data_IF_843596637987
#
_entry.id   IF_843596637987
#
_cell.length_a   1.000
_cell.length_b   1.000
_cell.length_c   1.000
_cell.angle_alpha   90.00
_cell.angle_beta   90.00
_cell.angle_gamma   90.00
#
_symmetry.space_group_name_H-M   'P 1'
#
loop_
_entity.id
_entity.type
_entity.pdbx_description
1 polymer ?
#
# COMPACT_ATOMS: atom_id res chain seq x y z
N UNK A 1 -8.55 -6.91 17.76
CA UNK A 1 -7.09 -6.45 18.11
C UNK A 1 -7.11 -5.60 16.96
N UNK A 2 -6.98 -3.56 18.08
CA UNK A 2 -6.21 -3.01 17.56
C UNK A 2 -5.64 -2.77 16.76
N UNK A 3 -5.46 -2.13 15.51
CA UNK A 3 -3.87 -2.29 14.63
C UNK A 3 -2.50 -1.80 15.54
N UNK A 4 -2.92 -0.99 16.08
CA UNK A 4 -1.59 -0.99 17.74
C UNK A 4 -1.16 -2.15 18.45
N UNK A 5 -1.72 -2.99 18.62
CA UNK A 5 -2.07 -4.35 19.66
C UNK A 5 -1.18 -5.15 18.59
N UNK A 6 -1.73 -5.04 17.11
CA UNK A 6 -0.97 -6.16 16.01
C UNK A 6 0.79 -6.11 16.17
N UNK A 7 0.84 -3.96 15.77
CA UNK A 7 1.97 -4.12 15.58
C UNK A 7 3.46 -4.11 16.85
N UNK A 8 2.47 -3.88 17.92
CA UNK A 8 3.61 -4.09 19.38
C UNK A 8 3.48 -5.47 19.80
N UNK A 9 2.79 -6.24 19.53
CA UNK A 9 3.09 -8.01 19.42
C UNK A 9 4.04 -8.10 18.00
N UNK A 10 4.03 -7.91 16.82
CA UNK A 10 5.32 -8.11 15.93
C UNK A 10 6.14 -7.58 16.28
N UNK A 11 6.49 -6.54 17.30
CA UNK A 11 7.77 -6.04 17.44
C UNK A 11 8.64 -6.63 18.56
N UNK A 12 7.21 -6.92 19.92
CA UNK A 12 7.68 -7.72 20.57
C UNK A 12 8.56 -9.00 20.13
N UNK A 13 7.28 -9.71 19.50
CA UNK A 13 7.74 -10.77 18.79
C UNK A 13 9.07 -11.34 18.31
N UNK A 14 9.31 -10.11 17.36
CA UNK A 14 10.62 -9.97 16.88
C UNK A 14 11.93 -9.28 17.81
N UNK A 15 11.75 -9.30 18.73
CA UNK A 15 12.57 -8.51 19.28
C UNK A 15 12.94 -9.71 20.39
N UNK A 16 11.56 -10.52 21.21
CA UNK A 16 12.21 -11.81 21.73
C UNK A 16 12.85 -12.90 20.89
N UNK A 17 12.60 -13.29 19.10
CA UNK A 17 13.31 -13.74 18.64
C UNK A 17 14.65 -13.04 18.63
N UNK A 18 15.29 -12.07 18.39
CA UNK A 18 16.53 -11.55 18.22
C UNK A 18 17.17 -11.64 19.64
N UNK A 19 16.42 -11.74 20.28
CA UNK A 19 17.50 -12.09 21.81
C UNK A 19 17.72 -13.46 21.97
N UNK A 20 17.02 -14.22 21.23
CA UNK A 20 17.07 -15.77 21.58
C UNK A 20 18.26 -16.01 20.56
N UNK A 21 18.22 -15.58 19.13
CA UNK A 21 19.15 -15.68 18.79
C UNK A 21 20.41 -15.09 19.00
N UNK A 22 20.44 -13.68 19.66
CA UNK A 22 22.15 -12.89 20.20
C UNK A 22 22.74 -14.07 21.41
N UNK A 23 21.44 -14.58 21.65
CA UNK A 23 22.19 -15.32 23.47
C UNK A 23 23.01 -16.67 22.37
N UNK A 24 22.26 -17.31 21.64
CA UNK A 24 22.95 -18.24 21.33
C UNK A 24 23.78 -18.51 20.83
N UNK A 25 24.41 -17.16 20.25
CA UNK A 25 25.91 -17.14 19.18
C UNK A 25 27.01 -16.11 19.89
N UNK A 26 26.53 -15.52 20.97
CA UNK A 26 27.47 -14.42 22.15
C UNK A 26 27.04 -14.37 23.55
N UNK A 27 25.71 -15.00 23.79
CA UNK A 27 25.80 -15.16 25.12
C UNK A 27 24.97 -13.75 25.40
N UNK A 28 25.58 -13.49 26.75
CA UNK A 28 25.04 -12.04 27.34
C UNK A 28 25.32 -10.76 26.46
N UNK A 29 26.93 -11.11 25.93
CA UNK A 29 26.98 -9.84 25.02
C UNK A 29 26.10 -9.71 23.98
N UNK A 30 25.79 -10.68 23.27
CA UNK A 30 24.86 -11.32 22.00
C UNK A 30 23.38 -10.42 22.54
N UNK A 31 22.99 -10.93 24.04
CA UNK A 31 21.47 -9.98 24.59
C UNK A 31 21.65 -8.59 24.08
N UNK A 32 22.54 -8.26 24.58
CA UNK A 32 23.07 -6.81 24.52
C UNK A 32 22.91 -6.31 23.13
N UNK A 33 23.46 -6.84 22.84
CA UNK A 33 23.85 -6.27 20.88
C UNK A 33 22.48 -6.83 20.35
N UNK A 34 21.67 -7.82 20.32
CA UNK A 34 20.67 -8.07 20.16
C UNK A 34 19.37 -6.54 20.38
N UNK A 35 19.27 -6.59 21.52
CA UNK A 35 18.63 -5.90 21.96
C UNK A 35 18.50 -4.27 21.40
N UNK A 36 20.12 -4.01 21.18
CA UNK A 36 20.24 -2.71 20.39
C UNK A 36 19.86 -2.65 19.37
N UNK A 37 20.10 -3.73 18.42
CA UNK A 37 19.53 -3.79 16.94
C UNK A 37 17.90 -3.80 17.25
N UNK A 38 17.65 -4.38 17.91
CA UNK A 38 16.22 -4.51 17.79
C UNK A 38 15.55 -3.27 17.94
N UNK A 39 15.77 -2.52 19.18
CA UNK A 39 15.84 -1.20 19.26
C UNK A 39 16.00 0.19 18.25
N UNK A 40 17.27 -0.14 17.07
CA UNK A 40 17.45 0.47 15.88
C UNK A 40 16.44 -0.01 14.61
N UNK A 41 16.35 -1.17 14.71
CA UNK A 41 14.91 -1.53 13.70
C UNK A 41 13.69 -0.82 13.67
N UNK A 42 13.13 -0.89 15.07
CA UNK A 42 11.92 -0.74 15.73
C UNK A 42 11.94 1.21 15.18
N UNK A 43 12.76 1.99 15.59
CA UNK A 43 13.22 2.93 15.08
C UNK A 43 13.21 3.61 13.49
N UNK A 44 14.13 2.86 13.36
CA UNK A 44 14.17 2.68 11.52
C UNK A 44 13.00 2.55 11.29
N UNK A 45 11.98 1.48 11.38
CA UNK A 45 10.95 1.05 11.33
C UNK A 45 9.66 2.52 11.37
N UNK A 46 9.41 3.35 12.03
CA UNK A 46 8.96 4.02 12.73
C UNK A 46 8.82 5.10 12.06
N UNK A 47 10.39 5.77 11.73
CA UNK A 47 11.01 7.06 11.19
C UNK A 47 10.95 7.41 9.79
N UNK A 48 12.16 6.25 9.78
CA UNK A 48 12.88 6.31 8.11
C UNK A 48 11.83 5.50 7.18
N UNK A 49 10.92 4.77 7.14
CA UNK A 49 10.70 3.83 6.30
C UNK A 49 9.76 4.76 5.33
N UNK A 50 8.80 6.04 5.60
CA UNK A 50 8.51 6.64 5.08
C UNK A 50 9.07 7.66 3.89
N UNK A 51 10.24 7.62 4.59
CA UNK A 51 11.54 8.66 4.07
C UNK A 51 11.63 7.98 3.08
N UNK A 52 12.21 6.65 3.28
CA UNK A 52 12.68 5.99 2.31
C UNK A 52 11.88 6.09 0.85
N UNK A 53 10.82 5.47 1.32
CA UNK A 53 9.44 5.45 0.31
C UNK A 53 9.43 6.91 -0.49
N UNK A 54 9.56 7.97 -0.10
CA UNK A 54 9.26 9.52 -0.58
C UNK A 54 10.53 9.73 -1.68
N UNK A 55 12.11 9.17 -1.27
CA UNK A 55 13.04 10.03 -1.66
C UNK A 55 13.17 8.64 -3.07
N UNK A 56 12.71 8.12 -3.11
CA UNK A 56 12.88 7.52 -4.77
C UNK A 56 11.97 7.67 -5.53
N UNK A 57 10.96 8.61 -5.27
CA UNK A 57 9.85 8.54 -5.99
C UNK A 57 9.68 10.63 -6.66
N UNK A 58 9.80 10.82 -7.54
CA UNK A 58 10.24 12.12 -7.91
C UNK A 58 8.73 12.74 -8.26
N UNK A 59 8.03 13.18 -7.38
CA UNK A 59 7.10 13.46 -6.84
C UNK A 59 6.43 14.81 -6.60
N UNK A 60 5.60 15.68 -7.25
CA UNK A 60 5.34 16.95 -7.14
C UNK A 60 3.51 17.39 -6.47
N UNK A 61 4.04 18.01 -5.56
CA UNK A 61 2.40 18.20 -4.93
C UNK A 61 1.28 19.32 -5.75
N UNK A 62 0.03 18.64 -5.83
CA UNK A 62 -0.68 19.81 -6.39
C UNK A 62 -1.30 20.72 -5.92
N UNK A 63 -0.61 21.91 -5.46
CA UNK A 63 -0.41 23.41 -5.16
C UNK A 63 -1.36 23.98 -5.78
N UNK A 64 -2.84 24.35 -5.40
CA UNK A 64 -3.82 25.20 -6.28
C UNK A 64 -4.21 25.05 -7.71
N UNK A 65 -3.42 24.68 -8.62
CA UNK A 65 -3.41 24.54 -9.69
C UNK A 65 -4.09 23.43 -10.72
N UNK A 66 -5.03 23.46 -10.38
CA UNK A 66 -5.43 21.69 -10.54
C UNK A 66 -6.32 21.73 -12.01
N UNK A 67 -5.55 21.57 -13.25
CA UNK A 67 -6.57 21.77 -14.88
C UNK A 67 -7.27 20.26 -15.17
N UNK A 68 -7.26 19.56 -14.47
CA UNK A 68 -8.71 18.49 -14.21
C UNK A 68 -9.85 18.60 -13.28
N UNK A 69 -9.54 19.70 -12.02
CA UNK A 69 -10.47 19.70 -11.04
C UNK A 69 -10.80 18.65 -10.50
N UNK A 70 -9.48 17.22 -10.46
CA UNK A 70 -9.88 16.17 -9.88
C UNK A 70 -9.76 16.27 -8.21
N UNK A 71 -8.56 17.39 -8.05
CA UNK A 71 -8.51 17.82 -6.75
C UNK A 71 -10.30 18.41 -5.44
N UNK A 72 -10.75 19.21 -6.88
CA UNK A 72 -11.88 19.05 -6.22
C UNK A 72 -12.79 18.01 -5.27
N UNK A 73 -13.09 17.41 -6.59
CA UNK A 73 -13.71 16.33 -6.71
C UNK A 73 -13.23 15.39 -5.06
N UNK A 74 -12.24 15.34 -5.18
CA UNK A 74 -10.94 14.60 -3.63
C UNK A 74 -11.79 15.58 -2.66
N UNK A 75 -11.73 16.52 -2.62
CA UNK A 75 -12.29 17.36 -1.44
C UNK A 75 -13.83 17.12 -1.05
N UNK A 76 -14.21 16.94 -2.07
CA UNK A 76 -15.99 17.11 -1.68
C UNK A 76 -16.31 15.40 -1.12
N UNK A 77 -15.49 14.75 -1.31
CA UNK A 77 -16.12 13.10 -1.17
C UNK A 77 -15.32 13.25 0.31
N UNK A 78 -14.06 13.82 0.75
CA UNK A 78 -13.16 13.17 1.62
C UNK A 78 -13.74 12.58 3.08
N UNK A 79 -15.35 13.50 3.25
CA UNK A 79 -15.50 13.29 4.66
C UNK A 79 -16.55 12.17 4.68
N UNK A 80 -17.02 11.32 3.76
CA UNK A 80 -17.66 10.56 3.43
C UNK A 80 -16.87 9.13 3.93
N UNK A 81 -15.49 9.08 4.22
CA UNK A 81 -14.65 9.01 4.45
C UNK A 81 -13.88 8.77 5.25
N UNK A 82 -14.33 9.93 6.45
CA UNK A 82 -13.39 10.37 7.60
C UNK A 82 -11.84 10.12 7.45
N UNK A 83 -11.99 11.45 6.23
CA UNK A 83 -10.54 11.75 6.06
C UNK A 83 -10.39 13.71 5.47
N UNK A 84 -9.85 14.01 6.79
CA UNK A 84 -9.67 15.60 6.92
C UNK A 84 -9.18 16.34 5.67
N UNK A 85 -7.65 15.63 5.59
CA UNK A 85 -6.64 16.02 5.18
C UNK A 85 -6.16 15.60 3.95
N UNK A 86 -5.96 15.69 2.75
CA UNK A 86 -5.74 15.17 1.58
C UNK A 86 -4.99 15.65 0.84
N UNK A 87 -3.50 15.15 0.75
CA UNK A 87 -2.24 15.44 -0.04
C UNK A 87 -2.13 14.52 -1.57
N UNK A 88 -2.67 15.24 -2.98
CA UNK A 88 -2.44 15.06 -3.88
C UNK A 88 -1.05 15.19 -4.53
N UNK A 89 -0.38 14.17 -5.31
CA UNK A 89 0.94 14.01 -5.92
C UNK A 89 0.93 13.81 -7.06
N UNK A 90 1.63 14.28 -7.68
CA UNK A 90 1.80 13.78 -9.48
C UNK A 90 3.01 13.27 -9.57
N UNK A 91 3.74 12.31 -9.93
CA UNK A 91 4.84 11.65 -10.69
C UNK A 91 4.75 11.13 -12.37
N UNK A 92 5.75 11.34 -13.04
CA UNK A 92 6.23 10.76 -14.31
C UNK A 92 6.55 9.45 -14.22
N UNK A 93 7.20 8.87 -12.58
CA UNK A 93 7.51 7.77 -12.97
C UNK A 93 6.59 6.73 -13.48
N UNK A 94 6.98 5.65 -14.13
CA UNK A 94 5.91 4.51 -14.52
C UNK A 94 5.30 3.90 -13.30
N UNK A 95 4.13 4.29 -11.98
CA UNK A 95 3.69 3.95 -11.24
C UNK A 95 2.21 3.35 -11.10
N UNK A 96 1.66 2.58 -10.12
CA UNK A 96 0.64 2.30 -9.83
C UNK A 96 -0.10 3.40 -9.38
N UNK A 97 -1.32 4.07 -8.95
CA UNK A 97 -1.64 5.01 -7.84
C UNK A 97 -1.22 4.61 -6.58
N UNK A 98 -0.56 5.12 -5.79
CA UNK A 98 0.21 5.11 -4.08
C UNK A 98 -0.90 5.20 -3.31
N UNK A 99 -1.29 5.00 -2.37
CA UNK A 99 -2.36 5.78 -1.10
C UNK A 99 -1.46 5.20 -0.03
N UNK A 100 -1.37 6.21 1.52
CA UNK A 100 -0.76 5.98 2.71
C UNK A 100 -1.80 7.23 3.32
N UNK A 101 -1.51 6.89 4.46
CA UNK A 101 -2.21 7.59 5.93
C UNK A 101 -0.87 7.62 6.33
N UNK A 102 -0.46 9.29 7.13
CA UNK A 102 0.74 9.37 8.01
C UNK A 102 -0.45 9.37 9.56
N UNK A 103 -1.41 9.99 9.20
CA UNK A 103 -2.31 9.92 10.85
C UNK A 103 -3.87 9.18 10.19
N UNK A 104 -5.13 8.99 10.88
CA UNK A 104 -5.68 8.46 10.76
C UNK A 104 -6.61 9.30 10.11
N UNK A 105 -7.00 10.68 10.00
CA UNK A 105 -7.63 11.25 9.11
C UNK A 105 -6.97 12.63 8.09
N UNK A 106 -5.49 11.73 7.71
CA UNK A 106 -4.65 12.17 6.49
C UNK A 106 -4.02 11.41 5.32
N UNK A 107 -4.58 11.49 4.49
CA UNK A 107 -4.30 10.81 3.34
C UNK A 107 -3.68 11.59 2.50
N UNK A 108 -2.54 10.36 1.43
CA UNK A 108 -1.51 10.74 0.21
C UNK A 108 -1.89 9.52 -0.32
N UNK A 109 -2.13 10.87 -1.76
CA UNK A 109 -2.16 9.97 -3.01
C UNK A 109 -1.17 10.64 -3.72
N UNK A 110 0.01 9.22 -4.67
CA UNK A 110 0.42 9.82 -5.73
C UNK A 110 -0.40 8.98 -7.14
N UNK A 111 -0.30 9.81 -7.88
CA UNK A 111 -0.54 9.21 -9.42
C UNK A 111 0.40 9.94 -10.05
N UNK A 112 0.22 9.05 -11.72
CA UNK A 112 1.03 9.30 -12.60
C UNK A 112 0.11 10.62 -13.08
N UNK A 113 0.95 11.59 -14.04
CA UNK A 113 0.56 12.59 -14.80
C UNK A 113 -0.46 12.46 -15.74
N UNK A 114 -0.26 11.18 -16.49
CA UNK A 114 -1.19 10.68 -17.74
C UNK A 114 -2.74 10.01 -17.28
N UNK A 115 -2.72 9.82 -16.20
CA UNK A 115 -3.62 8.75 -15.42
C UNK A 115 -5.14 9.75 -15.74
N UNK A 116 -5.38 11.23 -15.41
CA UNK A 116 -6.32 11.48 -15.42
C UNK A 116 -6.48 11.59 -17.12
N UNK A 117 -5.57 11.91 -18.11
CA UNK A 117 -5.86 12.05 -19.30
C UNK A 117 -6.80 10.61 -19.93
N UNK A 118 -6.38 9.56 -19.30
CA UNK A 118 -6.73 8.48 -19.82
C UNK A 118 -7.97 8.09 -19.52
N UNK A 119 -8.89 8.89 -18.70
CA UNK A 119 -10.11 8.78 -17.75
C UNK A 119 -11.23 9.52 -18.05
N UNK A 120 -12.49 9.35 -18.60
CA UNK A 120 -13.35 9.70 -18.36
C UNK A 120 -14.33 10.27 -17.26
N UNK A 121 -14.85 11.50 -17.40
CA UNK A 121 -15.80 12.08 -16.33
C UNK A 121 -16.21 10.99 -15.26
N UNK A 122 -17.17 10.11 -15.73
CA UNK A 122 -17.54 8.63 -14.61
C UNK A 122 -16.13 7.55 -14.01
N UNK A 123 -15.80 7.49 -14.87
CA UNK A 123 -14.08 7.23 -14.14
C UNK A 123 -13.60 7.72 -13.05
N UNK A 124 -13.46 8.91 -13.73
CA UNK A 124 -12.59 10.30 -12.68
C UNK A 124 -13.69 9.77 -11.21
N UNK A 125 -14.93 9.86 -11.10
CA UNK A 125 -15.70 9.60 -10.12
C UNK A 125 -15.48 8.10 -9.55
N UNK A 126 -15.49 7.02 -10.07
CA UNK A 126 -15.16 5.72 -9.47
C UNK A 126 -13.77 6.01 -9.08
N UNK A 127 -12.52 6.75 -9.39
CA UNK A 127 -11.17 6.82 -8.60
C UNK A 127 -11.55 7.47 -7.40
N UNK A 128 -12.05 8.28 -8.01
CA UNK A 128 -11.76 9.20 -6.36
C UNK A 128 -12.25 7.92 -5.38
N UNK A 129 -13.79 7.49 -5.30
CA UNK A 129 -14.07 6.57 -4.40
C UNK A 129 -13.20 4.78 -4.26
N UNK A 130 -12.31 4.97 -4.96
CA UNK A 130 -11.64 3.93 -5.46
C UNK A 130 -10.16 4.35 -4.56
N UNK A 131 -9.77 5.36 -4.63
CA UNK A 131 -8.38 5.76 -3.85
C UNK A 131 -8.86 6.07 -2.35
N UNK A 132 -9.90 6.72 -1.95
CA UNK A 132 -10.54 7.00 -0.55
C UNK A 132 -10.99 5.33 0.02
N UNK A 133 -11.44 4.26 -0.46
CA UNK A 133 -11.70 2.93 -0.44
C UNK A 133 -10.13 2.40 0.57
N UNK A 134 -9.51 2.82 -0.56
CA UNK A 134 -8.04 2.04 -0.18
C UNK A 134 -7.27 2.57 1.21
N UNK A 135 -7.61 3.80 0.83
CA UNK A 135 -7.41 4.83 2.10
C UNK A 135 -7.99 4.52 3.47
N UNK A 136 -9.38 4.22 4.00
CA UNK A 136 -9.83 3.74 4.70
C UNK A 136 -9.55 2.95 5.35
N UNK A 137 -9.57 1.12 4.19
CA UNK A 137 -9.98 0.14 4.61
C UNK A 137 -7.84 0.27 5.13
N UNK A 138 -6.74 0.55 4.71
CA UNK A 138 -5.52 0.20 4.85
C UNK A 138 -5.36 0.52 6.44
N UNK A 139 -4.67 -0.04 7.03
CA UNK A 139 -3.93 0.27 8.24
C UNK A 139 -2.25 1.55 7.86
N UNK A 140 -2.16 2.23 8.99
CA UNK A 140 -1.61 3.57 8.69
C UNK A 140 -0.44 2.74 8.27
N UNK A 141 0.24 2.12 9.73
CA UNK A 141 2.01 1.23 9.81
C UNK A 141 2.42 0.33 9.03
N UNK A 142 1.20 -1.20 8.57
CA UNK A 142 1.66 -1.68 7.66
C UNK A 142 2.67 -1.66 6.35
N UNK A 143 1.89 -0.74 5.95
CA UNK A 143 2.72 -0.61 4.39
C UNK A 143 4.05 0.34 4.75
N UNK A 144 4.38 0.81 5.94
CA UNK A 144 5.88 1.13 6.39
C UNK A 144 6.47 -0.02 6.56
N UNK A 145 6.18 -0.96 7.72
CA UNK A 145 6.91 -2.05 7.93
C UNK A 145 7.36 -2.93 6.59
N UNK A 146 6.89 -3.25 5.82
CA UNK A 146 6.77 -3.88 4.81
C UNK A 146 7.89 -3.05 4.05
N UNK A 147 7.53 -1.77 3.80
CA UNK A 147 8.89 -1.30 3.17
C UNK A 147 10.02 -1.46 3.80
N UNK A 148 10.41 -1.39 4.86
CA UNK A 148 11.50 -1.24 5.52
C UNK A 148 12.01 -2.64 5.50
N UNK A 149 11.13 -3.37 5.21
CA UNK A 149 11.56 -5.23 5.38
C UNK A 149 12.46 -5.12 3.40
N UNK A 150 11.20 -5.03 2.46
CA UNK A 150 11.59 -5.21 1.57
C UNK A 150 13.30 -3.98 1.28
N UNK A 151 13.37 -2.81 1.79
CA UNK A 151 14.52 -1.91 1.72
C UNK A 151 15.57 -2.83 2.55
N UNK A 152 15.53 -2.99 3.79
CA UNK A 152 16.49 -3.13 4.36
C UNK A 152 17.11 -4.88 3.67
N UNK A 153 16.38 -5.63 2.84
CA UNK A 153 16.64 -6.89 2.33
C UNK A 153 16.85 -6.99 1.02
N UNK A 154 16.70 -5.38 0.26
CA UNK A 154 16.97 -5.27 -1.11
C UNK A 154 18.00 -6.44 -2.51
N UNK A 155 18.70 -6.81 -1.83
CA UNK A 155 19.87 -8.06 -1.81
C UNK A 155 19.29 -9.36 -1.96
N UNK A 156 18.57 -9.34 -1.09
CA UNK A 156 17.93 -10.81 -0.13
C UNK A 156 17.10 -10.76 -0.91
N UNK A 157 16.12 -10.02 -1.58
CA UNK A 157 14.58 -10.06 -2.12
C UNK A 157 14.13 -11.23 -2.60
N UNK A 158 14.96 -12.01 -3.33
CA UNK A 158 14.44 -13.07 -3.99
C UNK A 158 14.27 -14.62 -2.54
N UNK A 159 15.57 -14.50 -1.51
CA UNK A 159 15.34 -15.43 -0.39
C UNK A 159 14.19 -15.15 0.37
N UNK A 160 13.84 -14.27 0.03
CA UNK A 160 12.95 -13.10 1.89
C UNK A 160 11.57 -13.25 1.37
N UNK A 161 11.11 -12.69 0.04
CA UNK A 161 10.00 -12.96 -0.92
C UNK A 161 9.10 -13.86 0.03
N UNK A 162 9.31 -14.96 0.05
CA UNK A 162 8.35 -16.40 0.22
C UNK A 162 8.05 -16.21 2.27
N UNK A 163 8.66 -15.89 2.65
CA UNK A 163 8.82 -14.70 4.58
C UNK A 163 8.07 -13.63 4.23
N UNK A 164 8.24 -12.91 3.42
CA UNK A 164 7.63 -11.45 2.91
C UNK A 164 5.91 -11.57 2.77
N UNK A 165 5.75 -13.03 1.80
CA UNK A 165 4.44 -13.11 1.59
C UNK A 165 3.95 -13.57 2.49
N UNK A 166 4.51 -14.83 3.27
CA UNK A 166 3.68 -15.48 4.23
C UNK A 166 3.42 -14.30 5.37
N UNK A 167 4.46 -13.64 6.26
CA UNK A 167 3.94 -12.30 6.54
C UNK A 167 2.64 -11.30 6.30
N UNK A 168 2.90 -11.22 4.60
CA UNK A 168 1.49 -10.38 4.30
C UNK A 168 0.20 -11.09 4.45
N UNK A 169 0.14 -12.57 4.54
CA UNK A 169 -1.01 -13.35 4.23
C UNK A 169 -1.41 -13.23 5.64
N UNK A 170 -0.54 -13.43 6.96
CA UNK A 170 -0.67 -13.31 8.29
C UNK A 170 -1.52 -11.82 8.56
N UNK A 171 -1.23 -11.22 8.10
CA UNK A 171 -1.61 -9.68 8.52
C UNK A 171 -2.57 -9.44 7.61
N UNK A 172 -3.33 -9.79 6.35
CA UNK A 172 -4.52 -10.12 6.40
C UNK A 172 -4.44 -9.21 4.96
N UNK A 173 -3.45 -8.96 4.39
CA UNK A 173 -2.96 -7.69 3.88
C UNK A 173 -4.18 -8.17 1.97
N UNK A 174 -3.87 -9.02 1.63
CA UNK A 174 -5.29 -9.38 0.42
C UNK A 174 -6.93 -9.12 0.73
N UNK A 175 -6.87 -9.52 2.17
CA UNK A 175 -7.93 -9.19 2.56
C UNK A 175 -8.39 -7.44 2.59
N UNK A 176 -7.50 -6.91 2.60
CA UNK A 176 -7.65 -5.13 2.76
C UNK A 176 -7.82 -4.86 1.39
N UNK A 177 -7.30 -5.35 -0.09
CA UNK A 177 -7.69 -4.82 -1.10
C UNK A 177 -9.27 -5.51 -1.52
N UNK A 178 -9.04 -6.72 -1.54
CA UNK A 178 -10.47 -7.11 -1.61
C UNK A 178 -11.66 -5.94 -0.83
N UNK A 179 -11.69 -5.87 0.11
CA UNK A 179 -12.41 -5.41 0.70
C UNK A 179 -12.79 -3.56 0.34
N UNK A 180 -11.48 -2.91 -0.08
CA UNK A 180 -11.39 -1.32 -0.54
C UNK A 180 -11.99 -1.72 -1.63
N UNK A 181 -12.47 -2.49 -2.69
CA UNK A 181 -12.57 -3.02 -4.02
C UNK A 181 -14.47 -2.79 -3.75
N UNK A 182 -14.93 -3.60 -2.88
CA UNK A 182 -16.01 -3.67 -2.58
C UNK A 182 -16.66 -2.35 -2.11
N UNK A 183 -15.59 -1.81 -1.08
CA UNK A 183 -15.99 -0.24 -0.21
C UNK A 183 -15.97 0.81 -1.51
N UNK A 184 -15.33 0.40 -2.31
CA UNK A 184 -15.27 1.41 -3.47
C UNK A 184 -15.88 1.43 -4.17
N UNK A 185 -16.99 -0.13 -5.17
CA UNK A 185 -17.67 -0.05 -5.40
C UNK A 185 -19.42 0.00 -5.10
N UNK A 186 -19.44 0.07 -3.48
CA UNK A 186 -20.99 0.22 -2.90
C UNK A 186 -20.99 2.03 -2.78
N UNK A 187 -19.83 2.45 -2.79
CA UNK A 187 -19.95 4.29 -2.71
C UNK A 187 -19.75 4.80 -4.13
N UNK A 188 -19.48 4.68 -5.12
CA UNK A 188 -19.44 4.99 -6.49
C UNK A 188 -21.06 4.82 -7.11
N UNK A 189 -21.48 4.16 -6.41
CA UNK A 189 -22.75 3.70 -6.85
C UNK A 189 -22.82 3.42 -8.44
N UNK A 190 -21.87 2.68 -9.37
CA UNK A 190 -21.72 2.30 -10.23
C UNK A 190 -22.25 0.67 -10.56
N UNK A 191 -22.54 -0.10 -11.38
CA UNK A 191 -22.95 -1.62 -11.77
C UNK A 191 -21.33 -1.87 -11.27
N UNK A 192 -21.78 -3.59 -10.89
CA UNK A 192 -20.66 -4.13 -10.79
C UNK A 192 -19.74 -4.48 -12.36
N UNK A 193 -20.02 -4.53 -13.32
CA UNK A 193 -19.93 -4.37 -14.76
C UNK A 193 -18.71 -3.09 -14.84
N UNK A 194 -19.39 -2.24 -14.47
CA UNK A 194 -18.75 -0.85 -14.78
C UNK A 194 -17.61 -0.98 -13.59
N UNK A 195 -17.54 -1.21 -12.64
CA UNK A 195 -16.46 -1.19 -12.08
C UNK A 195 -15.53 -2.03 -12.16
N UNK A 196 -15.89 -3.18 -12.52
CA UNK A 196 -15.09 -4.49 -13.10
C UNK A 196 -14.08 -4.07 -14.77
N UNK A 197 -15.21 -3.33 -15.27
CA UNK A 197 -14.24 -2.49 -16.50
C UNK A 197 -13.20 -1.55 -16.40
N UNK A 198 -13.88 -0.91 -15.11
CA UNK A 198 -12.49 0.19 -14.58
C UNK A 198 -11.60 -0.07 -13.88
N UNK A 199 -11.72 -1.39 -13.23
CA UNK A 199 -10.57 -2.00 -12.37
C UNK A 199 -9.71 -2.71 -13.12
N UNK A 200 -10.60 -3.49 -14.53
CA UNK A 200 -9.14 -3.96 -15.47
C UNK A 200 -8.80 -3.14 -16.46
N UNK A 201 -9.17 -1.89 -17.20
CA UNK A 201 -8.70 -0.77 -17.55
C UNK A 201 -7.35 -0.27 -16.99
N UNK A 202 -7.60 0.08 -15.52
CA UNK A 202 -6.43 0.62 -14.68
C UNK A 202 -5.12 -0.05 -14.40
N UNK A 203 -5.86 -1.94 -14.25
CA UNK A 203 -4.20 -2.09 -14.60
C UNK A 203 -3.96 -2.57 -16.36
N UNK A 204 -4.13 -2.10 -17.55
CA UNK A 204 -4.10 -2.28 -18.58
C UNK A 204 -3.10 -0.74 -18.82
N UNK A 205 -2.89 0.32 -18.28
CA UNK A 205 -2.58 1.26 -18.81
C UNK A 205 -0.73 0.99 -18.22
N UNK A 206 -0.36 1.41 -19.44
CA UNK A 206 1.33 0.89 -19.87
C UNK A 206 2.14 1.32 -18.42
N UNK A 207 2.06 2.82 -18.87
CA UNK A 207 2.61 3.66 -17.24
C UNK A 207 2.43 2.89 -15.99
N UNK A 208 1.52 1.51 -15.43
CA UNK A 208 1.17 1.24 -14.42
C UNK A 208 2.04 -0.36 -14.53
N UNK A 209 2.80 -0.45 -15.40
CA UNK A 209 2.92 -1.73 -15.55
C UNK A 209 5.21 -2.02 -15.64
N UNK A 210 5.23 -0.40 -15.39
CA UNK A 210 6.99 -0.37 -15.31
C UNK A 210 7.35 -1.17 -13.76
N UNK A 211 8.13 -1.87 -13.80
CA UNK A 211 8.64 -2.94 -12.77
C UNK A 211 10.29 -2.14 -12.38
N UNK A 212 9.96 -2.96 -10.93
CA UNK A 212 10.82 -2.31 -9.78
C UNK A 212 10.61 -0.83 -8.95
N UNK A 213 9.68 -0.66 -8.35
CA UNK A 213 9.32 0.35 -6.97
C UNK A 213 9.37 -0.80 -5.79
N UNK A 214 10.45 -1.20 -5.60
CA UNK A 214 10.99 -1.67 -4.30
C UNK A 214 10.51 -1.66 -3.11
N UNK A 215 9.32 -1.73 -2.93
CA UNK A 215 8.40 -1.48 -1.10
C UNK A 215 7.05 -0.31 -1.56
N UNK A 216 6.94 -0.07 -2.98
CA UNK A 216 6.03 0.73 -3.36
C UNK A 216 4.85 -0.36 -3.76
N UNK A 217 5.31 -1.39 -4.03
CA UNK A 217 3.95 -2.42 -4.19
C UNK A 217 2.65 -2.31 -2.56
N UNK A 218 3.59 -2.30 -1.30
CA UNK A 218 2.82 -2.31 -0.14
C UNK A 218 1.36 -0.60 0.03
N UNK A 219 2.12 0.37 -1.32
CA UNK A 219 1.53 1.51 -1.17
C UNK A 219 0.54 1.72 -2.07
N UNK A 220 0.63 0.50 -3.56
CA UNK A 220 -0.08 0.31 -4.49
C UNK A 220 -1.48 -0.47 -4.18
N UNK A 221 -2.62 0.53 -4.70
CA UNK A 221 -3.52 0.16 -5.19
C UNK A 221 -4.45 -1.08 -6.34
N UNK A 222 -3.23 -1.12 -6.61
CA UNK A 222 -3.20 -2.31 -8.01
C UNK A 222 -2.73 -2.93 -7.46
N UNK A 223 -2.85 -4.68 -8.63
CA UNK A 223 -2.03 -5.68 -8.05
C UNK A 223 -0.85 -5.55 -8.89
N UNK A 224 0.40 -5.92 -8.79
CA UNK A 224 1.71 -6.17 -9.81
C UNK A 224 1.23 -6.75 -10.71
N UNK A 225 1.93 -6.48 -11.81
CA UNK A 225 1.31 -7.41 -13.20
C UNK A 225 1.92 -8.22 -13.64
N UNK A 226 3.54 -8.56 -12.38
CA UNK A 226 4.04 -9.96 -12.59
C UNK A 226 3.53 -11.28 -11.53
N UNK A 227 2.23 -11.79 -11.75
CA UNK A 227 2.25 -12.49 -10.29
C UNK A 227 2.60 -13.76 -10.55
N UNK A 228 3.86 -14.02 -10.04
CA UNK A 228 4.38 -15.38 -9.37
C UNK A 228 3.94 -15.61 -7.91
N UNK A 229 3.84 -16.49 -7.63
CA UNK A 229 3.29 -16.36 -5.95
C UNK A 229 4.18 -15.75 -4.83
N UNK A 230 5.71 -16.10 -5.43
CA UNK A 230 6.80 -15.35 -4.64
C UNK A 230 6.93 -13.97 -5.03
N UNK A 231 6.94 -13.27 -6.20
CA UNK A 231 6.56 -12.00 -6.51
C UNK A 231 5.46 -10.72 -6.03
N UNK A 232 4.02 -12.18 -5.72
CA UNK A 232 3.06 -11.05 -5.40
C UNK A 232 2.60 -10.54 -4.16
N UNK A 233 3.68 -10.83 -3.01
CA UNK A 233 3.56 -10.20 -1.66
C UNK A 233 2.43 -10.19 -0.90
N UNK A 234 1.88 -11.73 -1.33
CA UNK A 234 0.40 -11.66 -0.83
C UNK A 234 -0.44 -10.91 -1.62
N UNK A 235 -0.56 -10.07 -2.40
CA UNK A 235 -1.02 -9.59 -2.93
C UNK A 235 -2.38 -10.31 -4.31
N UNK A 236 -3.44 -10.47 -3.53
CA UNK A 236 -4.85 -11.10 -4.71
C UNK A 236 -4.36 -10.58 -6.28
N UNK A 237 -4.71 -11.64 -6.93
CA UNK A 237 -4.85 -11.45 -8.72
C UNK A 237 -5.89 -10.70 -8.98
N UNK A 238 -5.63 -10.06 -10.40
CA UNK A 238 -6.67 -9.06 -10.92
C UNK A 238 -8.05 -10.19 -10.97
N UNK A 239 -7.55 -11.41 -11.24
CA UNK A 239 -8.94 -12.28 -11.97
C UNK A 239 -9.51 -12.33 -10.24
N UNK A 240 -8.64 -12.43 -8.91
CA UNK A 240 -9.49 -12.77 -7.99
C UNK A 240 -10.32 -11.16 -7.67
N UNK A 241 -9.98 -10.93 -7.73
CA UNK A 241 -10.39 -8.90 -7.55
C UNK A 241 -11.54 -9.19 -8.10
N UNK A 242 -11.73 -9.28 -9.70
CA UNK A 242 -12.65 -9.30 -10.30
C UNK A 242 -13.51 -10.02 -10.43
N UNK A 243 -13.21 -11.34 -9.51
CA UNK A 243 -14.28 -12.29 -8.88
C UNK A 243 -15.16 -11.29 -7.94
N UNK A 244 -13.92 -10.99 -7.14
CA UNK A 244 -14.97 -10.27 -5.83
C UNK A 244 -15.84 -9.40 -6.42
N UNK A 245 -15.52 -8.50 -6.73
CA UNK A 245 -16.62 -7.11 -7.20
C UNK A 245 -17.38 -7.89 -8.09
N UNK A 246 -17.67 -9.06 -9.06
CA UNK A 246 -18.64 -9.35 -9.51
C UNK A 246 -19.57 -10.48 -8.94
N UNK A 247 -19.35 -10.41 -7.52
CA UNK A 247 -20.52 -11.54 -6.66
C UNK A 247 -20.06 -12.96 -6.81
N UNK A 248 -19.11 -13.68 -7.35
CA UNK A 248 -19.19 -14.79 -7.73
C UNK A 248 -18.08 -15.26 -6.88
N UNK A 249 -18.72 -15.81 -5.78
CA UNK A 249 -18.53 -16.47 -4.61
C UNK A 249 -17.17 -17.66 -5.19
N UNK A 250 -16.27 -17.61 -5.10
CA UNK A 250 -15.17 -18.80 -5.02
C UNK A 250 -15.17 -20.17 -4.46
#
# INVERSE_FOLDING_TARGET
MRTLTQVWVFFVSLTVAFLFIGFQFYGRLGLFVSFLASLLLIYITLHKGLWFFRRHLEFKEILGSDPTGFLNSLNAVKRDYDINVIHLYTTNDAVPPLVWKDYPKTGFIILHEDLLKHLTEKEKHILVHFLFAHLKVRPTFRPRLFSIFEFGFLKLQFLLSPFMSLLALMFGSPRFLLKADLVALANSQVTQLEFGYFLKKLHDLNFHRAKNLNGAEYFSTLTAAQHTFWKSFGQPSLKRRLVSVMGFLP
#
